data_IF_689984379240
#
_entry.id   IF_689984379240
#
_cell.length_a   1.000
_cell.length_b   1.000
_cell.length_c   1.000
_cell.angle_alpha   90.00
_cell.angle_beta   90.00
_cell.angle_gamma   90.00
#
_symmetry.space_group_name_H-M   'P 1'
#
loop_
_entity.id
_entity.type
_entity.pdbx_description
1 polymer ?
#
# COMPACT_ATOMS: atom_id res chain seq x y z
N UNK A 1 36.13 -5.38 18.20
CA UNK A 1 35.56 -5.95 18.66
C UNK A 1 33.79 -5.76 18.51
N UNK A 2 33.35 -4.53 18.16
CA UNK A 2 31.82 -4.18 17.40
C UNK A 2 31.76 -4.80 15.87
N UNK A 3 32.91 -4.34 15.04
CA UNK A 3 33.04 -4.63 14.01
C UNK A 3 33.21 -5.99 13.75
N UNK A 4 34.56 -6.51 14.40
CA UNK A 4 35.09 -7.89 14.01
C UNK A 4 33.74 -8.72 14.10
N UNK A 5 32.28 -8.09 15.44
CA UNK A 5 31.49 -9.22 15.91
C UNK A 5 30.63 -9.61 15.05
N UNK A 6 30.28 -8.29 13.66
CA UNK A 6 29.20 -8.28 12.62
C UNK A 6 30.41 -8.91 11.42
N UNK A 7 31.20 -8.94 11.09
CA UNK A 7 31.53 -9.45 10.09
C UNK A 7 31.74 -11.02 10.11
N UNK A 8 32.24 -11.14 11.60
CA UNK A 8 31.74 -12.70 11.69
C UNK A 8 31.21 -13.73 11.76
N UNK A 9 29.84 -12.84 12.49
CA UNK A 9 28.33 -12.68 11.68
C UNK A 9 27.99 -13.27 10.43
N UNK A 10 28.29 -12.48 9.74
CA UNK A 10 28.90 -12.10 8.17
C UNK A 10 28.93 -13.27 7.57
N UNK A 11 30.02 -13.43 8.27
CA UNK A 11 30.72 -15.02 7.20
C UNK A 11 30.20 -16.28 7.87
N UNK A 12 29.91 -15.78 9.01
CA UNK A 12 29.09 -17.27 10.03
C UNK A 12 27.73 -17.77 8.79
N UNK A 13 26.86 -16.73 8.89
CA UNK A 13 25.63 -16.95 7.84
C UNK A 13 26.30 -16.85 6.48
N UNK A 14 26.92 -16.61 5.90
CA UNK A 14 27.36 -16.70 4.25
C UNK A 14 28.06 -18.44 4.02
N UNK A 15 28.74 -18.75 5.64
CA UNK A 15 29.26 -20.09 5.01
C UNK A 15 27.83 -21.28 5.86
N UNK A 16 26.59 -20.57 6.30
CA UNK A 16 25.46 -21.82 6.77
C UNK A 16 24.77 -21.94 5.38
N UNK A 17 24.74 -20.74 4.49
CA UNK A 17 24.49 -20.72 3.18
C UNK A 17 24.89 -21.34 2.04
N UNK A 18 26.15 -21.55 2.02
CA UNK A 18 27.04 -22.90 1.02
C UNK A 18 26.80 -23.66 1.88
N UNK A 19 26.95 -24.39 2.73
CA UNK A 19 26.41 -25.44 3.66
C UNK A 19 24.90 -26.06 3.41
N UNK A 20 24.11 -25.29 3.55
CA UNK A 20 23.01 -25.34 2.50
C UNK A 20 22.50 -25.22 1.54
N UNK A 21 23.17 -24.67 0.42
CA UNK A 21 23.24 -25.26 -1.14
C UNK A 21 23.91 -26.63 -1.29
N UNK A 22 25.11 -26.69 -0.80
CA UNK A 22 25.58 -28.10 -0.48
C UNK A 22 24.87 -28.82 0.00
N UNK A 23 24.02 -29.17 1.05
CA UNK A 23 23.16 -30.19 1.16
C UNK A 23 21.50 -30.20 0.09
N UNK A 24 21.24 -29.18 -0.37
CA UNK A 24 20.23 -29.43 -1.69
C UNK A 24 20.69 -30.00 -2.54
N UNK A 25 22.42 -30.34 -2.93
CA UNK A 25 22.81 -30.71 -4.45
C UNK A 25 23.19 -32.23 -4.15
N UNK A 26 22.99 -33.11 -2.24
CA UNK A 26 23.52 -34.36 -2.21
C UNK A 26 22.81 -35.32 -1.60
N UNK A 27 22.03 -34.63 -1.15
CA UNK A 27 20.87 -35.59 -0.81
C UNK A 27 19.07 -36.00 -0.97
N UNK A 28 19.03 -37.14 -2.08
CA UNK A 28 17.63 -37.52 -2.04
C UNK A 28 18.16 -39.33 -2.20
N UNK A 29 17.26 -39.76 -0.70
CA UNK A 29 17.30 -40.70 -0.65
C UNK A 29 15.55 -40.96 -0.78
N UNK A 30 15.83 -41.81 -2.11
CA UNK A 30 14.46 -42.20 -2.82
C UNK A 30 13.63 -43.59 -1.58
N UNK A 31 12.36 -42.93 -0.90
CA UNK A 31 11.54 -44.17 -0.41
C UNK A 31 10.04 -43.44 -0.53
N UNK A 32 9.13 -44.02 -1.85
CA UNK A 32 8.16 -44.74 -1.57
C UNK A 32 7.03 -44.16 -1.97
N UNK A 33 6.83 -43.12 -3.05
CA UNK A 33 5.42 -43.35 -3.43
C UNK A 33 5.46 -43.01 -5.02
N UNK A 34 5.87 -44.28 -5.75
CA UNK A 34 5.79 -44.41 -7.29
C UNK A 34 4.54 -44.38 -7.57
N UNK A 35 4.34 -43.36 -8.31
CA UNK A 35 3.34 -43.12 -9.35
C UNK A 35 2.86 -41.50 -9.75
N UNK A 36 3.79 -40.91 -9.95
CA UNK A 36 3.53 -39.40 -9.87
C UNK A 36 4.57 -38.92 -11.12
N UNK A 37 5.69 -39.38 -11.37
CA UNK A 37 6.92 -39.28 -12.11
C UNK A 37 6.65 -38.88 -13.41
N UNK A 38 5.36 -39.83 -14.29
CA UNK A 38 4.40 -39.37 -15.49
C UNK A 38 4.01 -38.41 -16.05
N UNK A 39 3.55 -37.56 -15.14
CA UNK A 39 2.93 -36.49 -15.22
C UNK A 39 3.41 -35.06 -15.03
N UNK A 40 4.18 -34.94 -14.69
CA UNK A 40 5.32 -33.67 -14.93
C UNK A 40 6.80 -33.78 -14.93
N UNK A 41 7.25 -33.55 -15.99
CA UNK A 41 8.33 -33.43 -16.43
C UNK A 41 9.46 -33.03 -15.07
N UNK A 42 11.00 -33.11 -15.84
CA UNK A 42 12.22 -32.58 -14.90
C UNK A 42 12.08 -31.24 -13.77
N UNK A 43 11.20 -30.07 -14.43
CA UNK A 43 10.89 -29.04 -13.97
C UNK A 43 9.72 -29.09 -12.82
N UNK A 44 9.82 -29.87 -11.46
CA UNK A 44 9.14 -30.08 -10.70
C UNK A 44 7.87 -28.59 -9.92
N UNK A 45 7.65 -28.89 -9.07
CA UNK A 45 6.89 -28.03 -7.87
C UNK A 45 6.96 -26.62 -8.03
N UNK A 46 8.64 -25.93 -8.28
CA UNK A 46 8.88 -25.01 -7.98
C UNK A 46 8.60 -23.94 -9.62
N UNK A 47 8.80 -25.22 -10.56
CA UNK A 47 8.30 -24.67 -11.98
C UNK A 47 6.80 -24.14 -12.19
N UNK A 48 6.06 -24.99 -11.46
CA UNK A 48 4.49 -24.78 -11.27
C UNK A 48 4.18 -23.46 -10.62
N UNK A 49 4.91 -22.88 -9.30
CA UNK A 49 4.83 -21.83 -8.61
C UNK A 49 5.39 -20.52 -9.58
N UNK A 50 6.55 -20.63 -10.23
CA UNK A 50 7.02 -19.84 -10.50
C UNK A 50 5.43 -19.53 -12.35
N UNK A 51 5.63 -20.50 -12.82
CA UNK A 51 4.52 -20.11 -13.91
C UNK A 51 3.08 -20.24 -13.61
N UNK A 52 2.80 -20.18 -12.01
CA UNK A 52 1.81 -19.64 -11.74
C UNK A 52 1.29 -18.35 -11.28
N UNK A 53 2.53 -17.79 -10.46
CA UNK A 53 2.48 -16.26 -10.41
C UNK A 53 3.05 -15.38 -11.53
N UNK A 54 3.29 -16.07 -12.83
CA UNK A 54 3.22 -15.24 -14.05
C UNK A 54 1.01 -15.23 -14.50
N UNK A 55 0.84 -16.05 -14.50
CA UNK A 55 -0.27 -16.30 -15.08
C UNK A 55 -2.03 -15.81 -13.77
N UNK A 56 -1.41 -15.44 -12.84
CA UNK A 56 -1.80 -15.37 -11.58
C UNK A 56 -2.10 -13.87 -11.69
N UNK A 57 -2.09 -13.06 -12.37
CA UNK A 57 -1.92 -11.45 -12.02
C UNK A 57 -1.26 -10.88 -11.09
N UNK A 58 -0.16 -11.48 -10.45
CA UNK A 58 0.97 -11.62 -9.00
C UNK A 58 1.70 -11.42 -10.03
N UNK A 59 1.96 -10.16 -10.57
CA UNK A 59 3.49 -9.45 -10.94
C UNK A 59 4.43 -9.53 -10.04
N UNK A 60 5.92 -9.71 -9.89
CA UNK A 60 6.94 -9.90 -8.97
C UNK A 60 6.19 -9.81 -7.33
N UNK A 61 5.49 -11.15 -7.13
CA UNK A 61 5.13 -11.53 -5.72
C UNK A 61 6.49 -11.12 -5.10
N UNK A 62 6.66 -9.93 -3.87
CA UNK A 62 7.35 -10.10 -2.79
C UNK A 62 8.01 -11.48 -2.02
N UNK A 63 9.39 -11.65 -2.05
CA UNK A 63 10.05 -13.69 -2.00
C UNK A 63 9.21 -13.51 -0.74
N UNK A 64 9.05 -12.48 0.43
CA UNK A 64 9.01 -12.57 1.82
C UNK A 64 7.27 -13.20 1.80
N UNK A 65 6.53 -12.88 1.19
CA UNK A 65 5.01 -13.15 1.40
C UNK A 65 4.69 -14.67 0.85
N UNK A 66 5.77 -15.43 0.22
CA UNK A 66 6.10 -17.05 0.36
C UNK A 66 6.25 -17.43 2.02
N UNK A 67 7.17 -16.85 2.43
CA UNK A 67 7.67 -17.33 4.08
C UNK A 67 6.16 -17.07 4.82
N UNK A 68 5.85 -16.23 4.59
CA UNK A 68 4.62 -16.15 6.20
C UNK A 68 3.38 -16.82 5.67
N UNK A 69 3.11 -16.82 4.63
CA UNK A 69 1.98 -17.67 3.79
C UNK A 69 2.15 -18.97 3.64
N UNK A 70 3.48 -19.59 3.24
CA UNK A 70 4.13 -20.78 3.54
C UNK A 70 4.29 -21.55 4.93
N UNK A 71 4.29 -20.88 5.63
CA UNK A 71 5.06 -21.40 7.40
C UNK A 71 3.71 -21.91 8.05
N UNK A 72 2.30 -21.65 7.21
CA UNK A 72 1.03 -22.08 7.59
C UNK A 72 0.85 -23.72 6.71
N UNK A 73 2.35 -24.32 6.07
CA UNK A 73 2.12 -25.03 5.39
C UNK A 73 0.59 -24.89 4.17
N UNK A 74 1.08 -24.92 2.78
CA UNK A 74 -0.37 -25.29 2.14
C UNK A 74 -1.28 -26.22 2.18
N UNK A 75 -2.13 -26.16 2.83
CA UNK A 75 -3.08 -27.15 3.57
C UNK A 75 -3.91 -27.45 2.32
N UNK A 76 -3.70 -28.03 1.23
CA UNK A 76 -4.03 -28.18 -0.05
C UNK A 76 -4.57 -29.45 0.19
N UNK A 77 -6.06 -29.17 1.11
CA UNK A 77 -7.00 -30.05 1.78
C UNK A 77 -7.78 -29.22 2.91
N UNK A 78 -8.68 -28.62 2.47
CA UNK A 78 -10.03 -28.16 3.23
C UNK A 78 -10.33 -29.18 4.06
N UNK A 79 -10.25 -28.34 5.26
CA UNK A 79 -10.39 -29.22 6.53
C UNK A 79 -12.12 -28.99 6.89
N UNK A 80 -12.58 -29.54 7.17
CA UNK A 80 -14.07 -29.49 7.80
C UNK A 80 -14.01 -28.39 9.10
N UNK A 81 -13.22 -27.63 8.94
CA UNK A 81 -13.03 -26.79 9.57
C UNK A 81 -14.28 -25.33 9.88
N UNK A 82 -14.68 -25.19 8.79
CA UNK A 82 -15.71 -24.37 8.35
C UNK A 82 -17.00 -25.40 7.85
N UNK A 83 -18.52 -25.46 8.68
CA UNK A 83 -19.30 -26.42 8.65
C UNK A 83 -20.10 -26.08 7.52
N UNK A 84 -20.17 -27.01 6.71
CA UNK A 84 -21.57 -26.70 5.88
C UNK A 84 -22.98 -26.64 6.72
N UNK A 85 -23.36 -25.47 7.00
CA UNK A 85 -24.28 -25.03 7.86
C UNK A 85 -24.83 -23.63 6.79
N UNK A 86 -25.77 -23.28 8.30
CA UNK A 86 -26.38 -21.26 7.88
C UNK A 86 -24.95 -20.81 7.54
N UNK A 87 -24.95 -19.15 6.92
CA UNK A 87 -24.26 -18.75 6.83
C UNK A 87 -23.94 -17.86 8.34
N UNK A 88 -24.65 -17.36 9.46
CA UNK A 88 -24.68 -17.08 10.66
C UNK A 88 -23.54 -18.36 11.33
N UNK A 89 -23.81 -19.68 11.12
CA UNK A 89 -23.07 -20.95 12.05
C UNK A 89 -21.80 -20.53 11.41
N UNK A 90 -21.82 -20.41 10.40
CA UNK A 90 -20.04 -20.48 9.70
C UNK A 90 -19.43 -19.17 9.93
N UNK A 91 -20.01 -17.99 9.90
CA UNK A 91 -19.26 -16.51 10.60
C UNK A 91 -18.80 -17.12 12.12
N UNK A 92 -19.89 -17.30 12.84
CA UNK A 92 -19.52 -18.22 13.85
C UNK A 92 -18.05 -18.94 14.17
N UNK A 93 -18.09 -19.83 13.14
CA UNK A 93 -17.01 -20.85 13.05
C UNK A 93 -15.52 -19.95 12.77
N UNK A 94 -15.52 -19.04 11.72
CA UNK A 94 -14.48 -18.32 11.22
C UNK A 94 -14.46 -16.96 12.70
N UNK A 95 -14.84 -16.51 12.81
CA UNK A 95 -14.95 -15.69 14.52
C UNK A 95 -14.27 -16.29 15.71
N UNK A 96 -14.41 -17.82 15.40
CA UNK A 96 -13.50 -18.70 16.64
C UNK A 96 -12.11 -19.30 15.72
N UNK A 97 -12.11 -19.34 15.14
CA UNK A 97 -10.80 -19.55 14.13
C UNK A 97 -10.05 -18.26 14.11
N UNK A 98 -10.65 -17.05 14.20
CA UNK A 98 -9.99 -15.87 13.89
C UNK A 98 -9.09 -16.06 15.42
N UNK A 99 -10.23 -15.90 16.06
CA UNK A 99 -9.64 -16.28 18.35
C UNK A 99 -8.23 -17.02 18.01
N UNK A 100 -8.59 -18.38 17.50
CA UNK A 100 -7.46 -19.27 18.10
C UNK A 100 -6.18 -19.29 17.43
N UNK A 101 -6.40 -19.03 16.26
CA UNK A 101 -5.11 -18.85 15.26
C UNK A 101 -4.35 -17.43 15.09
N UNK A 102 -5.50 -16.25 14.54
CA UNK A 102 -4.55 -14.58 14.62
C UNK A 102 -4.37 -14.20 16.33
N UNK A 103 -5.28 -14.88 17.75
CA UNK A 103 -5.05 -14.56 18.96
C UNK A 103 -5.85 -13.59 19.39
N UNK A 104 -6.53 -12.95 18.56
CA UNK A 104 -7.69 -11.88 18.77
C UNK A 104 -8.91 -12.31 19.67
N UNK A 105 -9.30 -12.10 21.01
CA UNK A 105 -10.06 -12.78 21.69
C UNK A 105 -11.70 -11.76 20.80
N UNK A 106 -12.73 -12.88 20.35
CA UNK A 106 -14.10 -12.88 19.92
C UNK A 106 -14.78 -11.51 20.98
N UNK A 107 -15.00 -10.25 20.26
CA UNK A 107 -15.96 -9.21 20.88
C UNK A 107 -17.09 -9.32 21.25
N UNK A 108 -17.70 -9.51 22.29
CA UNK A 108 -19.05 -10.31 22.83
C UNK A 108 -20.40 -8.73 22.13
N UNK A 109 -20.11 -7.95 21.53
CA UNK A 109 -20.69 -7.09 21.35
C UNK A 109 -21.04 -6.55 19.44
N UNK A 110 -20.15 -6.72 18.58
CA UNK A 110 -19.85 -7.05 16.71
C UNK A 110 -21.46 -7.31 16.26
N UNK A 111 -22.18 -6.21 15.65
CA UNK A 111 -23.66 -6.58 15.37
C UNK A 111 -23.29 -7.21 13.30
N UNK A 112 -23.62 -8.11 13.31
CA UNK A 112 -23.04 -9.00 12.00
C UNK A 112 -24.26 -8.79 10.81
N UNK A 113 -24.58 -8.12 10.01
CA UNK A 113 -25.35 -8.20 9.18
C UNK A 113 -24.77 -8.59 7.25
N UNK A 114 -25.42 -9.28 6.97
CA UNK A 114 -25.21 -10.03 5.54
C UNK A 114 -26.10 -9.26 4.45
N UNK A 115 -25.91 -8.67 3.53
CA UNK A 115 -26.56 -7.82 2.59
C UNK A 115 -25.82 -8.38 1.19
N UNK A 116 -26.58 -7.56 0.07
CA UNK A 116 -26.57 -8.07 -1.07
C UNK A 116 -24.67 -6.73 -1.31
N UNK A 117 -23.99 -7.50 -2.05
CA UNK A 117 -22.53 -6.12 -2.39
C UNK A 117 -22.88 -4.83 -2.83
N UNK A 118 -24.23 -4.95 -3.72
CA UNK A 118 -24.81 -3.65 -4.14
C UNK A 118 -25.09 -2.70 -3.13
N UNK A 119 -25.77 -3.39 -1.93
CA UNK A 119 -26.21 -2.81 -0.58
C UNK A 119 -25.29 -2.45 0.18
N UNK A 120 -23.81 -3.38 0.07
CA UNK A 120 -22.33 -2.70 0.65
C UNK A 120 -21.99 -1.52 -0.19
N UNK A 121 -21.85 -1.78 -1.24
CA UNK A 121 -21.56 -0.56 -2.01
C UNK A 121 -22.32 1.01 -1.67
N UNK A 122 -23.41 0.51 -1.44
CA UNK A 122 -24.14 2.23 -1.76
C UNK A 122 -23.78 2.40 -0.40
N UNK A 123 -24.23 1.40 1.11
CA UNK A 123 -23.86 2.13 2.43
C UNK A 123 -22.22 2.59 2.75
N UNK A 124 -21.01 1.89 2.13
CA UNK A 124 -19.57 2.16 2.25
C UNK A 124 -19.72 3.75 1.15
N UNK A 125 -20.31 3.91 0.11
CA UNK A 125 -20.68 5.24 -0.32
C UNK A 125 -21.18 6.45 0.60
N UNK A 126 -22.37 5.99 1.19
CA UNK A 126 -22.89 7.09 1.72
C UNK A 126 -22.48 7.07 2.94
N UNK A 127 -21.83 6.37 3.79
CA UNK A 127 -20.91 6.60 4.80
C UNK A 127 -19.67 7.55 4.77
N UNK A 128 -18.85 7.38 3.09
CA UNK A 128 -17.50 8.29 2.74
C UNK A 128 -18.47 9.58 2.25
N UNK A 129 -19.15 9.83 1.56
CA UNK A 129 -20.11 10.81 1.25
C UNK A 129 -20.10 11.83 1.97
N UNK A 130 -20.74 11.47 3.62
CA UNK A 130 -21.05 12.40 4.71
C UNK A 130 -19.79 12.64 5.45
N UNK A 131 -18.53 12.13 4.63
CA UNK A 131 -17.12 13.13 5.61
C UNK A 131 -16.04 13.51 4.89
N UNK A 132 -15.94 13.30 3.54
CA UNK A 132 -16.01 13.99 2.58
C UNK A 132 -16.25 15.75 2.31
N UNK A 133 -15.18 16.00 2.51
CA UNK A 133 -14.92 17.80 2.04
C UNK A 133 -14.83 18.23 0.95
N UNK A 134 -16.07 18.51 0.08
CA UNK A 134 -15.79 18.94 -1.35
C UNK A 134 -14.64 20.32 -1.64
N UNK A 135 -14.77 20.77 -0.52
CA UNK A 135 -13.58 22.14 -0.95
C UNK A 135 -12.74 21.46 -0.93
N UNK A 136 -12.01 20.73 0.15
CA UNK A 136 -10.75 19.84 -0.03
C UNK A 136 -10.91 19.12 -0.95
N UNK A 137 -11.80 18.11 -1.52
CA UNK A 137 -10.84 17.42 -2.56
C UNK A 137 -11.09 18.16 -4.07
N UNK A 138 -11.70 19.23 -3.67
CA UNK A 138 -11.16 20.20 -5.22
C UNK A 138 -9.85 21.13 -5.15
N UNK A 139 -9.13 20.66 -3.91
CA UNK A 139 -7.60 21.71 -3.97
C UNK A 139 -7.22 20.08 -4.26
N UNK A 140 -7.63 19.04 -3.67
CA UNK A 140 -6.63 17.59 -4.14
C UNK A 140 -6.79 17.28 -5.23
N UNK A 141 -7.77 17.97 -6.02
CA UNK A 141 -7.35 17.68 -8.21
C UNK A 141 -6.57 18.40 -8.34
N UNK A 142 -6.65 19.38 -7.74
CA UNK A 142 -5.73 20.52 -8.39
C UNK A 142 -3.77 20.16 -7.87
N UNK A 143 -4.12 19.87 -7.13
CA UNK A 143 -2.36 19.21 -6.77
C UNK A 143 -2.50 17.74 -7.69
N UNK A 144 -3.39 17.06 -7.48
CA UNK A 144 -2.61 16.24 -8.25
C UNK A 144 -2.70 16.31 -9.81
N UNK A 145 -3.13 17.45 -10.44
CA UNK A 145 -3.22 17.55 -11.35
C UNK A 145 -1.85 18.43 -12.06
N UNK A 146 -1.47 19.17 -11.04
CA UNK A 146 -0.78 20.25 -10.70
C UNK A 146 0.91 19.27 -11.16
N UNK A 147 0.82 17.71 -10.56
CA UNK A 147 1.89 16.96 -9.91
C UNK A 147 1.77 15.70 -11.75
N UNK A 148 0.79 16.00 -12.29
CA UNK A 148 0.70 14.83 -13.91
C UNK A 148 0.18 13.88 -13.07
N UNK A 149 -0.34 13.48 -12.03
CA UNK A 149 -1.27 12.14 -11.18
C UNK A 149 -2.54 11.99 -11.93
N UNK A 150 -3.38 13.03 -12.49
CA UNK A 150 -4.50 13.13 -12.91
C UNK A 150 -4.86 14.42 -13.76
N UNK A 151 -5.50 14.09 -15.04
CA UNK A 151 -5.99 15.13 -15.60
C UNK A 151 -6.60 16.21 -15.13
N UNK A 152 -6.44 17.37 -15.38
CA UNK A 152 -7.05 18.64 -14.88
C UNK A 152 -8.62 18.63 -14.75
N UNK A 153 -9.28 18.68 -13.98
CA UNK A 153 -10.34 18.65 -13.87
C UNK A 153 -11.57 17.50 -13.40
N UNK A 154 -10.29 16.32 -12.91
CA UNK A 154 -10.85 15.01 -12.72
C UNK A 154 -11.82 15.50 -11.51
N UNK A 155 -13.00 14.67 -11.07
CA UNK A 155 -13.45 14.33 -9.90
C UNK A 155 -13.52 13.79 -8.89
N UNK A 156 -12.29 13.99 -8.09
CA UNK A 156 -11.55 13.25 -6.94
C UNK A 156 -12.92 12.80 -6.33
N UNK A 157 -13.74 13.18 -6.33
CA UNK A 157 -15.20 12.54 -5.64
C UNK A 157 -15.78 11.42 -5.91
N UNK A 158 -15.89 11.77 -7.16
CA UNK A 158 -16.49 10.68 -8.15
C UNK A 158 -15.74 9.59 -8.24
N UNK A 159 -14.22 9.89 -8.66
CA UNK A 159 -13.26 8.71 -8.32
C UNK A 159 -12.99 7.76 -7.43
N UNK A 160 -13.51 8.30 -6.07
CA UNK A 160 -13.32 7.28 -5.06
C UNK A 160 -14.62 6.78 -4.93
N UNK A 161 -15.78 7.14 -5.03
CA UNK A 161 -17.11 6.83 -4.98
C UNK A 161 -17.11 5.35 -6.54
N UNK A 162 -16.53 5.83 -7.34
CA UNK A 162 -16.62 4.51 -8.22
C UNK A 162 -15.36 3.61 -7.76
N UNK A 163 -14.39 3.72 -7.58
CA UNK A 163 -13.66 2.97 -6.66
C UNK A 163 -14.48 2.22 -5.44
N UNK A 164 -14.97 2.67 -4.57
CA UNK A 164 -15.60 1.88 -3.85
C UNK A 164 -16.68 0.98 -4.29
N UNK A 165 -17.38 1.45 -5.11
CA UNK A 165 -18.29 0.83 -5.69
C UNK A 165 -17.45 -0.74 -7.21
N UNK A 166 -16.21 -0.24 -6.82
CA UNK A 166 -15.83 -1.64 -7.70
C UNK A 166 -15.09 -2.54 -6.69
N UNK A 167 -14.80 -2.09 -5.45
CA UNK A 167 -13.83 -2.92 -4.72
C UNK A 167 -14.29 -3.46 -3.36
N UNK A 168 -15.32 -2.32 -2.72
CA UNK A 168 -15.83 -3.04 -1.42
C UNK A 168 -16.42 -4.08 -1.58
N UNK A 169 -16.30 -5.53 -0.53
CA UNK A 169 -16.88 -6.60 -0.29
C UNK A 169 -17.42 -6.53 0.82
N UNK A 170 -16.68 -5.61 1.78
CA UNK A 170 -17.34 -6.02 3.44
C UNK A 170 -16.96 -4.74 4.20
N UNK A 171 -17.47 -4.45 5.02
CA UNK A 171 -16.66 -3.45 5.88
C UNK A 171 -16.94 -3.40 7.55
N UNK A 172 -16.19 -2.99 8.58
CA UNK A 172 -16.59 -2.76 9.72
C UNK A 172 -16.49 -1.03 10.30
N UNK A 173 -17.39 -0.94 10.67
CA UNK A 173 -17.49 0.31 11.50
C UNK A 173 -17.49 0.02 13.01
N UNK A 174 -15.84 1.17 13.34
CA UNK A 174 -15.73 0.60 14.79
C UNK A 174 -16.73 1.66 15.51
N UNK A 175 -17.20 2.47 14.90
CA UNK A 175 -18.29 3.95 15.87
C UNK A 175 -19.72 2.89 15.86
N UNK A 176 -19.74 2.27 15.35
CA UNK A 176 -21.26 1.63 15.77
C UNK A 176 -20.60 0.27 15.77
N UNK A 177 -19.41 -0.33 15.76
CA UNK A 177 -19.28 -2.03 15.95
C UNK A 177 -20.25 -2.71 15.19
N UNK A 178 -20.58 -2.39 13.88
CA UNK A 178 -21.36 -3.20 13.05
C UNK A 178 -20.43 -3.90 12.26
N UNK A 179 -20.63 -4.86 11.01
CA UNK A 179 -19.73 -5.60 10.77
C UNK A 179 -20.79 -6.06 9.53
N UNK A 180 -20.98 -5.54 8.30
CA UNK A 180 -21.41 -5.46 6.81
C UNK A 180 -20.88 -6.53 5.85
N UNK A 181 -21.33 -7.56 5.66
CA UNK A 181 -21.10 -8.29 4.76
C UNK A 181 -21.40 -8.42 3.26
N UNK A 182 -20.80 -8.44 2.28
CA UNK A 182 -21.72 -8.27 0.63
C UNK A 182 -22.41 -9.67 0.77
N UNK A 183 -22.15 -10.97 1.52
CA UNK A 183 -22.56 -12.08 0.37
C UNK A 183 -23.86 -12.63 1.40
N UNK A 184 -24.93 -13.12 0.57
CA UNK A 184 -25.71 -13.45 1.11
C UNK A 184 -25.26 -15.62 1.17
N UNK A 185 -24.18 -15.51 0.98
CA UNK A 185 -23.89 -17.55 0.80
C UNK A 185 -21.96 -17.01 1.28
N UNK A 186 -21.45 -18.29 1.65
CA UNK A 186 -20.41 -18.15 2.28
C UNK A 186 -19.34 -18.76 1.10
N UNK A 187 -19.47 -18.32 0.05
CA UNK A 187 -17.96 -18.65 -1.10
C UNK A 187 -17.14 -18.08 -0.59
N UNK A 188 -15.90 -18.78 -1.09
CA UNK A 188 -14.64 -18.27 -1.25
C UNK A 188 -14.62 -16.71 -1.32
N UNK A 189 -14.94 -16.10 -1.42
CA UNK A 189 -15.23 -14.29 -1.87
C UNK A 189 -16.03 -13.52 0.04
N UNK A 190 -16.88 -14.19 0.24
CA UNK A 190 -17.39 -14.27 1.11
C UNK A 190 -16.38 -14.49 2.69
N UNK A 191 -16.19 -15.93 2.51
CA UNK A 191 -15.21 -16.62 3.53
C UNK A 191 -14.22 -15.44 3.84
N UNK A 192 -13.20 -15.02 2.56
CA UNK A 192 -12.30 -14.37 2.35
C UNK A 192 -12.82 -13.00 3.16
N UNK A 193 -13.57 -12.27 3.02
CA UNK A 193 -14.15 -10.97 3.11
C UNK A 193 -14.33 -10.88 4.86
N UNK A 194 -15.62 -12.11 5.32
CA UNK A 194 -15.99 -12.28 6.70
C UNK A 194 -14.21 -12.46 7.20
N UNK A 195 -13.12 -13.00 7.10
CA UNK A 195 -11.95 -13.23 8.02
C UNK A 195 -11.43 -12.18 8.34
N UNK A 196 -11.63 -11.18 7.15
CA UNK A 196 -10.60 -9.66 6.84
C UNK A 196 -11.21 -9.12 7.96
N UNK A 197 -12.93 -8.43 7.78
CA UNK A 197 -13.44 -8.14 8.60
C UNK A 197 -13.68 -8.75 10.06
N UNK A 198 -13.47 -9.97 10.56
CA UNK A 198 -13.57 -10.01 11.91
C UNK A 198 -12.28 -9.69 12.76
N UNK A 199 -10.76 -9.53 11.71
CA UNK A 199 -10.11 -9.21 12.10
C UNK A 199 -9.93 -7.50 12.47
N UNK A 200 -10.70 -7.00 11.95
CA UNK A 200 -10.77 -5.66 12.46
C UNK A 200 -11.18 -5.29 13.30
N UNK A 201 -12.48 -6.05 13.79
CA UNK A 201 -13.47 -6.44 14.72
C UNK A 201 -13.26 -6.61 15.66
N UNK A 202 -12.18 -7.69 15.87
CA UNK A 202 -11.55 -8.36 17.41
C UNK A 202 -10.54 -7.21 17.40
N UNK A 203 -9.39 -7.03 16.32
CA UNK A 203 -8.23 -5.85 16.75
C UNK A 203 -9.23 -4.76 17.59
N UNK A 204 -9.95 -4.27 16.82
CA UNK A 204 -10.69 -2.87 18.00
C UNK A 204 -11.01 -3.08 19.30
N UNK A 205 -11.74 -4.65 19.10
CA UNK A 205 -12.24 -5.25 21.00
C UNK A 205 -11.18 -5.13 21.29
N UNK A 206 -9.99 -5.75 21.38
CA UNK A 206 -9.05 -6.30 22.02
C UNK A 206 -7.57 -4.67 22.27
N UNK A 207 -7.23 -4.48 21.18
CA UNK A 207 -6.18 -3.29 21.19
C UNK A 207 -6.80 -2.27 21.17
N UNK A 208 -7.48 -1.68 20.19
CA UNK A 208 -8.43 -0.79 20.07
C UNK A 208 -7.76 0.12 18.89
N UNK A 209 -8.63 0.32 17.72
CA UNK A 209 -7.77 1.49 16.68
C UNK A 209 -7.33 2.23 16.65
N UNK A 210 -6.15 2.33 15.75
CA UNK A 210 -5.48 3.63 15.94
C UNK A 210 -6.65 4.73 15.50
N UNK A 211 -7.01 6.20 16.01
CA UNK A 211 -7.19 6.87 15.66
C UNK A 211 -6.83 8.21 14.24
N UNK A 212 -6.46 7.65 13.18
CA UNK A 212 -6.42 8.03 12.39
C UNK A 212 -7.05 9.49 11.96
N UNK A 213 -7.75 10.04 12.43
CA UNK A 213 -8.22 11.40 12.00
C UNK A 213 -7.43 12.56 13.15
N UNK A 214 -7.09 11.87 14.37
CA UNK A 214 -6.39 12.36 15.40
C UNK A 214 -4.83 12.25 14.28
N UNK A 215 -4.09 11.15 14.34
CA UNK A 215 -3.06 10.86 13.76
C UNK A 215 -2.70 12.25 12.32
N UNK A 216 -3.68 11.77 11.59
CA UNK A 216 -3.54 12.96 10.05
C UNK A 216 -3.40 14.40 11.26
N UNK A 217 -4.24 14.93 12.36
CA UNK A 217 -4.52 16.27 12.68
C UNK A 217 -3.43 16.46 13.48
N UNK A 218 -2.33 15.96 14.10
CA UNK A 218 -1.11 15.71 14.94
C UNK A 218 0.21 15.77 13.97
N UNK A 219 0.20 14.60 12.95
CA UNK A 219 1.35 14.41 12.31
C UNK A 219 0.96 14.03 10.95
N UNK A 220 0.07 14.45 10.23
CA UNK A 220 -0.12 14.82 8.95
C UNK A 220 -0.78 13.20 8.06
N UNK A 221 -1.00 13.41 6.83
CA UNK A 221 -1.32 12.29 5.90
C UNK A 221 -1.08 11.28 6.03
N UNK A 222 0.84 11.64 5.66
CA UNK A 222 1.48 10.37 5.63
C UNK A 222 1.48 9.21 6.93
N UNK A 223 1.42 10.00 8.13
CA UNK A 223 1.66 9.32 9.22
C UNK A 223 0.37 8.28 9.18
N UNK A 224 -0.97 9.31 9.37
CA UNK A 224 -2.55 8.55 9.10
C UNK A 224 -2.82 7.45 7.87
N UNK A 225 -1.93 7.42 6.99
CA UNK A 225 -1.80 6.75 5.97
C UNK A 225 -1.18 5.21 6.44
N UNK A 226 0.26 5.77 6.64
CA UNK A 226 1.17 4.76 7.44
C UNK A 226 0.19 3.68 8.52
N UNK A 227 -0.48 3.84 9.41
CA UNK A 227 -1.17 3.84 10.43
C UNK A 227 -2.08 2.43 10.04
N UNK A 228 -3.14 3.41 8.65
CA UNK A 228 -3.72 2.72 7.94
C UNK A 228 -3.26 1.35 7.25
N UNK A 229 -2.41 1.20 7.06
CA UNK A 229 -1.67 0.42 5.87
C UNK A 229 -1.06 -1.03 7.28
N UNK A 230 -0.89 -0.58 8.63
CA UNK A 230 -0.55 -1.48 9.36
C UNK A 230 -1.73 -2.50 9.86
N UNK A 231 -3.22 -1.25 9.92
CA UNK A 231 -4.47 -2.00 10.28
C UNK A 231 -5.06 -3.09 8.89
N UNK A 232 -4.80 -2.52 7.63
CA UNK A 232 -5.32 -3.66 6.44
C UNK A 232 -4.02 -4.68 6.52
N UNK A 233 -3.32 -4.09 6.33
CA UNK A 233 -1.94 -5.46 6.33
C UNK A 233 -2.41 -6.51 7.24
N UNK A 234 -2.42 -6.21 8.80
CA UNK A 234 -2.60 -7.33 9.61
C UNK A 234 -3.52 -7.74 8.96
N UNK A 235 -5.15 -7.50 8.84
CA UNK A 235 -6.10 -8.56 7.82
C UNK A 235 -5.89 -8.87 7.00
N UNK A 236 -5.42 -8.24 5.74
CA UNK A 236 -4.80 -9.02 4.92
C UNK A 236 -4.02 -10.26 5.00
N UNK A 237 -3.31 -10.23 5.98
CA UNK A 237 -1.84 -11.27 6.25
C UNK A 237 -2.64 -12.54 6.54
N UNK A 238 -3.82 -11.86 7.83
CA UNK A 238 -4.30 -13.14 8.22
C UNK A 238 -5.83 -14.00 7.44
N UNK A 239 -5.95 -13.14 6.63
CA UNK A 239 -7.24 -13.59 5.54
C UNK A 239 -6.58 -14.41 4.62
N UNK A 240 -5.24 -14.18 4.10
CA UNK A 240 -4.80 -14.58 2.67
C UNK A 240 -4.37 -16.47 3.91
N UNK A 241 -3.59 -15.84 4.85
CA UNK A 241 -3.00 -17.37 5.97
C UNK A 241 -4.63 -17.57 5.93
N UNK A 242 -5.60 -17.51 6.36
CA UNK A 242 -6.92 -18.23 6.46
C UNK A 242 -7.16 -18.70 5.58
N UNK A 243 -7.64 -18.13 3.92
CA UNK A 243 -7.97 -18.79 2.71
C UNK A 243 -7.03 -20.00 2.58
N UNK A 244 -5.98 -19.65 2.52
CA UNK A 244 -4.83 -20.78 2.51
C UNK A 244 -5.02 -22.00 2.74
N UNK A 245 -5.33 -22.00 4.54
CA UNK A 245 -5.46 -23.33 4.85
C UNK A 245 -6.75 -23.96 4.70
N UNK A 246 -8.29 -23.20 4.78
CA UNK A 246 -9.24 -23.57 5.03
C UNK A 246 -9.89 -23.68 3.61
N UNK A 247 -9.91 -23.12 2.98
CA UNK A 247 -10.99 -22.76 1.40
C UNK A 247 -10.11 -24.25 0.65
N UNK A 248 -11.09 -25.18 0.06
CA UNK A 248 -10.72 -25.91 -1.12
C UNK A 248 -10.12 -24.87 -2.27
N UNK A 249 -8.99 -25.77 -3.02
CA UNK A 249 -8.56 -25.57 -4.18
C UNK A 249 -10.04 -24.76 -5.23
N UNK A 250 -10.83 -25.45 -5.29
CA UNK A 250 -12.18 -24.58 -6.72
C UNK A 250 -12.43 -23.51 -6.08
N UNK A 251 -12.52 -23.51 -4.62
CA UNK A 251 -12.70 -21.53 -4.56
C UNK A 251 -11.92 -21.14 -4.30
N UNK A 252 -10.47 -21.41 -4.27
CA UNK A 252 -9.14 -20.82 -4.07
C UNK A 252 -9.17 -20.14 -5.81
N UNK A 253 -9.33 -20.90 -6.73
CA UNK A 253 -9.31 -20.20 -8.17
C UNK A 253 -10.62 -19.24 -8.66
N UNK A 254 -11.55 -19.70 -7.90
CA UNK A 254 -12.45 -18.68 -8.30
C UNK A 254 -12.58 -17.18 -7.44
N UNK A 255 -11.59 -17.29 -6.07
CA UNK A 255 -11.30 -16.40 -5.81
C UNK A 255 -10.14 -15.66 -6.52
N UNK A 256 -9.15 -16.45 -7.09
CA UNK A 256 -8.70 -15.49 -7.89
C UNK A 256 -9.05 -14.96 -9.31
N UNK A 257 -10.02 -15.89 -10.07
CA UNK A 257 -10.86 -14.95 -10.82
C UNK A 257 -11.61 -13.92 -10.56
N UNK A 258 -12.35 -13.96 -9.87
CA UNK A 258 -12.78 -12.37 -9.06
C UNK A 258 -11.84 -11.91 -8.77
N UNK A 259 -10.06 -11.31 -7.89
CA UNK A 259 -9.61 -10.50 -8.17
C UNK A 259 -8.93 -9.94 -9.47
N UNK A 260 -8.84 -10.83 -10.49
CA UNK A 260 -8.40 -10.31 -11.99
C UNK A 260 -9.61 -9.27 -12.62
N UNK A 261 -10.78 -9.49 -11.84
CA UNK A 261 -12.16 -8.84 -12.02
C UNK A 261 -11.61 -7.38 -11.57
N UNK A 262 -11.62 -7.40 -10.18
CA UNK A 262 -11.77 -6.23 -9.43
C UNK A 262 -10.49 -5.40 -9.99
N UNK A 263 -9.47 -6.05 -10.18
CA UNK A 263 -8.17 -5.16 -10.75
C UNK A 263 -8.27 -4.70 -11.77
N UNK A 264 -9.14 -5.39 -13.08
CA UNK A 264 -9.33 -4.91 -14.18
C UNK A 264 -10.45 -3.34 -14.04
N UNK A 265 -10.88 -3.18 -13.03
CA UNK A 265 -11.96 -2.04 -12.49
C UNK A 265 -10.89 -1.05 -11.95
N UNK A 266 -10.26 -1.05 -11.21
CA UNK A 266 -9.24 -0.16 -10.42
C UNK A 266 -8.41 0.14 -11.32
N UNK A 267 -7.91 -0.60 -12.68
CA UNK A 267 -7.11 -0.06 -13.82
C UNK A 267 -7.69 1.12 -14.84
N UNK A 268 -9.30 1.09 -14.26
CA UNK A 268 -10.17 2.44 -15.09
C UNK A 268 -9.95 3.55 -14.42
N UNK A 269 -9.62 3.81 -13.20
CA UNK A 269 -9.19 5.21 -12.30
C UNK A 269 -8.18 5.79 -12.79
N UNK A 270 -7.48 6.85 -12.62
CA UNK A 270 -6.19 7.24 -12.63
C UNK A 270 -5.46 6.63 -11.88
N UNK A 271 -4.46 6.13 -12.45
CA UNK A 271 -3.34 5.21 -11.73
C UNK A 271 -3.21 5.86 -10.16
N UNK A 272 -2.84 7.02 -9.45
CA UNK A 272 -2.18 7.18 -8.43
C UNK A 272 -3.38 7.25 -7.57
N UNK A 273 -4.72 6.96 -8.12
CA UNK A 273 -5.89 6.86 -6.82
C UNK A 273 -5.89 5.42 -6.76
N UNK A 274 -5.73 4.60 -8.27
CA UNK A 274 -5.66 3.13 -8.00
C UNK A 274 -4.82 2.66 -6.78
N UNK A 275 -3.56 2.87 -7.13
CA UNK A 275 -2.56 2.70 -6.32
C UNK A 275 -2.98 3.16 -4.90
N UNK A 276 -3.15 4.28 -4.49
CA UNK A 276 -4.17 5.07 -2.86
C UNK A 276 -4.77 3.62 -2.24
N UNK A 277 -5.75 3.21 -3.17
CA UNK A 277 -6.11 2.23 -2.79
C UNK A 277 -5.68 1.36 -2.38
N UNK A 278 -4.94 0.24 -3.48
CA UNK A 278 -4.26 -1.07 -2.94
C UNK A 278 -3.75 -0.92 -2.13
N UNK A 279 -2.75 0.11 -1.88
CA UNK A 279 -1.38 -0.40 -1.10
C UNK A 279 -1.69 -0.62 -0.14
N UNK A 280 -2.32 0.31 1.15
CA UNK A 280 -2.75 -0.48 2.23
C UNK A 280 -2.90 -2.33 2.42
N UNK A 281 -3.61 -2.65 1.21
CA UNK A 281 -3.74 -4.21 1.20
C UNK A 281 -3.00 -5.16 0.80
N UNK A 282 -1.96 -4.34 -0.57
CA UNK A 282 -0.76 -4.80 -0.96
C UNK A 282 0.44 -4.69 -0.14
N UNK A 283 1.20 -3.57 -0.26
CA UNK A 283 2.01 -3.20 0.60
C UNK A 283 2.09 -3.20 2.15
N UNK A 284 0.85 -3.29 2.52
CA UNK A 284 0.29 -3.44 4.01
C UNK A 284 1.32 -4.59 4.61
N UNK A 285 0.05 -5.61 3.44
CA UNK A 285 0.13 -6.91 3.82
C UNK A 285 1.72 -7.76 4.14
N UNK A 286 2.46 -7.01 3.05
CA UNK A 286 4.32 -7.19 2.74
C UNK A 286 4.69 -6.67 3.73
N UNK A 287 4.66 -5.58 4.66
CA UNK A 287 4.93 -4.84 5.61
C UNK A 287 4.40 -6.07 7.14
N UNK A 288 3.35 -6.10 6.79
CA UNK A 288 2.86 -6.81 8.50
C UNK A 288 3.43 -8.75 8.18
N UNK A 289 4.10 -8.81 7.01
CA UNK A 289 4.48 -10.52 6.80
C UNK A 289 5.75 -9.75 7.35
N UNK A 290 6.88 -9.17 7.18
CA UNK A 290 8.35 -9.07 7.96
C UNK A 290 8.02 -8.67 9.15
N UNK A 291 7.11 -8.26 9.76
CA UNK A 291 6.94 -7.89 11.47
C UNK A 291 6.53 -9.70 11.80
N UNK A 292 5.64 -9.96 11.16
CA UNK A 292 5.03 -11.58 11.84
C UNK A 292 6.48 -12.92 11.94
N UNK A 293 7.29 -12.43 10.63
CA UNK A 293 8.42 -13.27 10.52
C UNK A 293 8.99 -13.12 11.69
N UNK A 294 8.97 -11.70 12.26
CA UNK A 294 10.26 -11.35 13.32
C UNK A 294 9.91 -11.45 14.65
N UNK A 295 8.46 -11.35 15.01
CA UNK A 295 7.58 -11.97 16.15
C UNK A 295 6.17 -12.50 16.36
N UNK A 296 6.14 -12.96 15.26
CA UNK A 296 4.71 -13.32 15.45
C UNK A 296 3.28 -12.25 15.40
N UNK A 297 2.45 -12.86 16.00
CA UNK A 297 1.21 -12.01 15.76
C UNK A 297 1.34 -11.00 17.35
N UNK A 298 2.20 -10.99 18.34
CA UNK A 298 2.30 -10.75 19.63
C UNK A 298 3.06 -9.10 18.63
N UNK A 299 4.18 -9.21 17.36
CA UNK A 299 4.30 -8.22 17.14
C UNK A 299 3.88 -8.08 15.94
N UNK A 300 3.14 -7.82 15.45
CA UNK A 300 1.51 -7.36 14.75
C UNK A 300 0.86 -6.07 15.74
N UNK A 301 0.52 -7.20 16.91
CA UNK A 301 -0.28 -6.21 17.63
C UNK A 301 0.51 -5.27 18.40
N UNK A 302 1.45 -5.21 18.30
CA UNK A 302 2.73 -4.23 19.17
C UNK A 302 2.40 -3.11 17.72
N UNK A 303 2.07 -2.95 16.40
CA UNK A 303 2.14 -2.16 15.77
C UNK A 303 0.73 -1.46 15.88
N UNK A 304 0.17 -2.03 16.92
CA UNK A 304 -1.29 -0.49 17.19
C UNK A 304 -0.97 0.10 18.21
N UNK A 305 -0.21 0.34 19.04
CA UNK A 305 0.54 1.36 20.18
C UNK A 305 2.14 1.48 19.48
N UNK A 306 2.77 0.97 18.85
CA UNK A 306 3.78 1.59 18.03
C UNK A 306 3.67 1.76 16.51
N UNK A 307 2.49 2.44 15.86
CA UNK A 307 2.09 3.13 15.01
C UNK A 307 2.91 3.01 13.87
N UNK A 308 3.07 2.28 12.43
CA UNK A 308 4.72 3.33 11.68
C UNK A 308 3.66 4.69 11.50
N UNK A 309 4.86 5.48 11.26
CA UNK A 309 4.77 6.90 11.02
C UNK A 309 5.03 7.74 9.62
N UNK A 310 5.50 6.65 8.67
CA UNK A 310 5.53 7.10 7.07
C UNK A 310 5.26 5.80 6.31
N UNK A 311 5.14 5.94 5.47
CA UNK A 311 4.54 5.40 4.48
C UNK A 311 6.19 4.55 3.72
N UNK A 312 7.34 5.42 4.10
CA UNK A 312 8.53 4.68 4.04
C UNK A 312 8.87 3.85 4.79
N UNK A 313 8.23 3.50 6.42
CA UNK A 313 8.04 2.35 7.16
C UNK A 313 7.53 1.11 6.38
N UNK A 314 6.23 1.43 6.15
CA UNK A 314 5.69 0.40 5.18
C UNK A 314 6.48 -0.16 4.00
N UNK A 315 7.00 0.67 3.06
CA UNK A 315 7.62 -0.13 2.10
C UNK A 315 9.53 -0.51 2.11
N UNK A 316 9.95 0.00 3.56
CA UNK A 316 10.90 -0.62 3.94
C UNK A 316 11.05 -0.40 5.21
N UNK A 317 10.32 -2.08 5.82
CA UNK A 317 10.29 -2.08 6.83
C UNK A 317 11.30 -2.45 7.86
N UNK A 318 12.79 -2.63 7.84
CA UNK A 318 13.64 -2.31 8.55
C UNK A 318 13.52 -0.45 9.38
N UNK A 319 13.08 0.28 8.42
CA UNK A 319 12.94 1.78 8.95
C UNK A 319 12.04 1.60 9.79
N UNK A 320 10.83 1.15 9.74
CA UNK A 320 10.13 0.69 10.97
C UNK A 320 10.69 0.43 12.26
N UNK A 321 11.29 -0.80 12.04
CA UNK A 321 12.46 -1.49 13.61
C UNK A 321 13.56 -0.67 13.88
N UNK A 322 13.94 0.05 12.58
CA UNK A 322 14.62 1.13 13.04
C UNK A 322 14.07 2.65 14.08
N UNK A 323 13.13 2.72 13.95
CA UNK A 323 12.50 3.91 14.64
C UNK A 323 12.52 4.94 13.71
N UNK A 324 12.77 5.28 12.67
CA UNK A 324 13.29 6.14 11.45
C UNK A 324 12.35 7.30 10.88
N UNK A 325 11.82 8.23 11.81
CA UNK A 325 10.88 9.48 11.55
C UNK A 325 11.60 10.23 10.38
N UNK A 326 10.46 10.79 9.52
CA UNK A 326 10.79 11.82 8.53
C UNK A 326 11.20 13.13 8.78
N UNK A 327 12.57 12.96 7.91
CA UNK A 327 13.13 14.73 8.24
C UNK A 327 11.94 15.80 7.64
N UNK A 328 12.34 16.84 8.84
CA UNK A 328 11.72 18.01 8.90
C UNK A 328 11.93 18.79 7.95
N UNK A 329 11.57 18.87 6.86
CA UNK A 329 11.98 20.09 5.45
C UNK A 329 11.69 21.62 5.75
N UNK A 330 12.11 22.10 5.23
CA UNK A 330 11.65 23.71 5.44
C UNK A 330 10.41 23.58 4.35
N UNK A 331 10.07 24.85 5.19
CA UNK A 331 8.94 25.73 4.87
C UNK A 331 8.71 27.06 3.66
N UNK A 332 8.61 26.04 2.55
CA UNK A 332 8.21 27.87 1.23
C UNK A 332 7.28 29.16 1.88
N UNK A 333 8.37 29.87 1.62
CA UNK A 333 7.20 31.19 1.73
C UNK A 333 6.26 31.20 0.93
N UNK A 334 6.34 30.79 -0.64
CA UNK A 334 5.04 30.80 -1.05
C UNK A 334 5.35 31.96 -2.22
N UNK A 335 4.38 31.79 -3.25
CA UNK A 335 4.51 32.83 -4.48
C UNK A 335 4.55 34.38 -4.13
N UNK A 336 3.99 34.54 -2.53
CA UNK A 336 3.56 35.85 -2.39
C UNK A 336 2.22 36.59 -2.28
N UNK A 337 2.72 37.94 -2.28
CA UNK A 337 1.17 38.78 -2.39
C UNK A 337 0.56 38.41 -3.42
N UNK A 338 -1.35 38.15 -2.90
CA UNK A 338 -2.46 37.74 -4.23
C UNK A 338 -2.58 36.51 -3.76
N UNK A 339 -1.58 35.31 -3.32
CA UNK A 339 -2.08 34.05 -3.19
C UNK A 339 -2.22 33.79 -1.63
N UNK A 340 -3.31 32.65 -1.68
CA UNK A 340 -3.86 32.19 -0.70
C UNK A 340 -3.32 30.71 -0.64
N UNK A 341 -2.86 30.50 0.52
CA UNK A 341 -2.33 29.23 1.38
C UNK A 341 -4.11 28.67 1.63
N UNK A 342 -3.85 27.37 0.71
CA UNK A 342 -4.86 26.24 0.26
C UNK A 342 -4.86 25.08 1.28
N UNK A 343 -4.03 24.47 1.35
CA UNK A 343 -3.60 23.58 2.10
C UNK A 343 -2.13 23.38 1.97
N UNK A 344 -1.13 22.84 3.33
CA UNK A 344 -0.51 22.38 3.72
C UNK A 344 -0.44 21.03 4.26
N UNK A 345 0.32 19.91 3.81
CA UNK A 345 0.41 18.64 4.04
C UNK A 345 1.50 17.61 4.33
N UNK A 346 1.80 17.00 4.97
CA UNK A 346 2.92 15.67 4.83
C UNK A 346 2.95 15.06 3.29
N UNK A 347 3.86 14.86 2.45
CA UNK A 347 3.70 13.73 1.05
C UNK A 347 4.93 12.66 1.35
N UNK A 348 4.30 11.49 1.06
CA UNK A 348 4.97 10.15 1.75
C UNK A 348 5.65 9.85 0.39
N UNK A 349 6.46 8.94 0.89
CA UNK A 349 7.59 7.99 -0.18
C UNK A 349 6.32 7.65 -1.11
N UNK A 350 5.09 6.39 -0.30
CA UNK A 350 4.18 5.86 -1.29
C UNK A 350 3.87 6.83 -2.22
N UNK A 351 3.11 8.52 -2.10
CA UNK A 351 2.68 9.65 -2.87
C UNK A 351 3.78 9.36 -3.73
N UNK A 352 5.19 9.46 -3.89
CA UNK A 352 6.44 9.71 -4.49
C UNK A 352 6.45 8.51 -5.68
N UNK A 353 6.35 7.08 -5.05
CA UNK A 353 6.16 5.95 -5.64
C UNK A 353 5.26 5.67 -6.70
N UNK A 354 4.13 6.24 -6.03
CA UNK A 354 2.73 6.54 -7.61
C UNK A 354 3.18 7.48 -8.68
N UNK A 355 3.74 8.64 -8.55
CA UNK A 355 4.07 9.08 -9.17
C UNK A 355 5.22 8.63 -10.30
N UNK A 356 5.99 7.77 -9.58
CA UNK A 356 7.05 7.22 -10.33
C UNK A 356 6.82 6.58 -11.10
N UNK A 357 5.84 5.43 -10.81
CA UNK A 357 5.04 3.99 -11.63
C UNK A 357 4.13 4.43 -12.74
N UNK A 358 3.61 6.47 -12.90
CA UNK A 358 3.03 6.46 -14.04
C UNK A 358 2.84 7.93 -13.67
N UNK A 359 3.87 8.96 -14.64
CA UNK A 359 4.45 9.87 -14.77
C UNK A 359 3.46 10.12 -15.81
N UNK A 360 2.57 11.43 -15.14
CA UNK A 360 1.41 11.41 -16.48
C UNK A 360 0.20 11.00 -16.24
N UNK A 361 0.24 9.83 -15.67
CA UNK A 361 -1.18 9.18 -15.42
C UNK A 361 -0.91 7.94 -17.08
N UNK A 362 0.62 7.47 -17.27
CA UNK A 362 1.23 6.97 -18.19
C UNK A 362 1.89 6.04 -17.51
N UNK A 363 1.61 4.51 -17.53
CA UNK A 363 2.63 3.45 -16.93
C UNK A 363 3.81 3.10 -17.48
N UNK A 364 3.33 3.22 -19.10
CA UNK A 364 4.21 3.39 -20.04
C UNK A 364 5.26 4.25 -20.03
N UNK A 365 5.36 5.43 -19.05
CA UNK A 365 5.77 6.23 -18.86
C UNK A 365 6.80 6.10 -17.69
N UNK A 366 6.74 4.69 -16.67
CA UNK A 366 7.19 4.84 -15.69
C UNK A 366 8.46 4.62 -15.63
N UNK A 367 8.91 5.33 -14.29
CA UNK A 367 10.75 4.82 -14.04
C UNK A 367 10.99 3.93 -13.68
N UNK A 368 12.27 3.40 -14.36
CA UNK A 368 13.06 1.99 -14.09
C UNK A 368 13.36 2.50 -12.51
N UNK A 369 12.68 0.96 -11.84
CA UNK A 369 13.23 0.73 -10.54
C UNK A 369 12.05 1.72 -9.53
N UNK A 370 10.68 2.32 -9.41
CA UNK A 370 10.48 3.18 -8.77
C UNK A 370 10.39 2.56 -7.41
N UNK A 371 10.27 1.74 -6.88
CA UNK A 371 10.52 1.37 -5.77
C UNK A 371 11.83 1.77 -4.81
N UNK A 372 12.57 1.78 -5.97
CA UNK A 372 14.17 1.80 -5.64
C UNK A 372 14.58 3.72 -5.54
N UNK A 373 14.28 4.11 -6.60
CA UNK A 373 14.25 5.49 -6.08
C UNK A 373 13.60 6.07 -5.22
N UNK A 374 12.71 5.91 -4.92
CA UNK A 374 11.55 6.31 -3.77
C UNK A 374 12.65 5.39 -2.42
N UNK A 375 13.71 4.96 -2.66
CA UNK A 375 14.62 4.58 -1.24
C UNK A 375 15.20 5.72 -0.94
N UNK A 376 15.11 6.77 -1.87
CA UNK A 376 16.10 8.13 -1.27
C UNK A 376 14.98 8.85 -0.94
N UNK A 377 14.29 8.74 -0.51
CA UNK A 377 13.29 9.56 0.71
C UNK A 377 13.39 9.19 1.90
N UNK A 378 13.31 10.83 2.16
CA UNK A 378 13.81 10.72 4.00
C UNK A 378 12.89 11.70 4.80
N UNK A 379 11.88 12.30 3.55
CA UNK A 379 10.23 13.02 4.16
C UNK A 379 10.27 14.22 3.02
N UNK A 380 8.91 14.66 3.61
CA UNK A 380 8.64 15.31 2.68
C UNK A 380 6.78 16.17 2.99
N UNK A 381 6.95 17.20 2.71
CA UNK A 381 5.97 18.52 2.37
C UNK A 381 5.10 18.72 1.09
N UNK A 382 4.04 18.73 1.07
CA UNK A 382 3.20 19.33 -0.16
C UNK A 382 2.32 20.99 0.62
N UNK A 383 3.14 21.77 -0.21
CA UNK A 383 2.20 23.01 -0.26
C UNK A 383 0.95 23.63 -1.45
N UNK A 384 -0.02 24.19 -1.37
CA UNK A 384 -0.77 24.50 -2.40
C UNK A 384 -1.37 25.28 -2.47
N UNK A 385 -1.26 26.64 -2.84
CA UNK A 385 -1.60 28.14 -3.29
C UNK A 385 -2.71 28.06 -4.06
N UNK A 386 -3.85 28.94 -4.05
CA UNK A 386 -4.67 29.50 -5.26
C UNK A 386 -4.62 30.74 -4.98
N UNK A 387 -5.02 31.64 -6.31
CA UNK A 387 -5.16 32.96 -6.58
C UNK A 387 -6.48 32.72 -8.24
N UNK A 388 -7.60 32.65 -7.27
CA UNK A 388 -8.93 32.65 -8.33
C UNK A 388 -8.51 30.98 -8.78
N UNK A 389 -8.77 30.97 -10.12
CA UNK A 389 -8.77 29.39 -10.84
C UNK A 389 -7.12 29.04 -11.20
N UNK A 390 -6.17 30.31 -10.67
CA UNK A 390 -4.68 29.53 -10.59
C UNK A 390 -4.44 28.93 -9.47
N UNK A 391 -3.46 28.19 -9.91
CA UNK A 391 -2.75 27.32 -8.58
C UNK A 391 -1.51 27.27 -8.96
N UNK A 392 -0.54 26.99 -7.55
CA UNK A 392 0.74 27.01 -7.67
C UNK A 392 0.62 26.22 -6.44
N UNK A 393 1.95 25.33 -6.54
CA UNK A 393 1.90 23.62 -5.81
C UNK A 393 3.88 23.80 -5.45
N UNK A 394 4.37 23.86 -4.02
CA UNK A 394 5.65 23.54 -4.06
C UNK A 394 5.54 22.27 -3.13
N UNK A 395 6.71 21.01 -3.72
CA UNK A 395 6.83 19.68 -3.32
C UNK A 395 8.31 20.11 -2.73
N UNK A 396 8.59 20.20 -1.49
CA UNK A 396 9.42 20.02 -0.98
C UNK A 396 9.96 18.68 0.26
N UNK A 397 10.72 17.96 -0.51
CA UNK A 397 11.55 16.65 -0.57
C UNK A 397 12.94 16.33 0.22
N UNK A 398 12.87 15.64 1.52
CA UNK A 398 14.71 15.16 2.16
C UNK A 398 15.14 13.98 1.67
N UNK A 399 16.32 14.19 0.84
CA UNK A 399 17.07 13.04 -0.15
C UNK A 399 17.79 12.18 1.92
N UNK A 400 17.87 11.27 1.44
CA UNK A 400 18.45 10.67 2.10
C UNK A 400 20.23 10.02 1.67
N UNK A 401 20.47 10.46 0.69
CA UNK A 401 22.03 10.49 0.00
C UNK A 401 22.41 9.38 -0.46
N UNK A 402 21.92 7.99 0.53
CA UNK A 402 22.27 6.84 0.33
C UNK A 402 21.80 6.18 -1.16
N UNK A 403 20.62 6.53 -2.03
CA UNK A 403 20.27 6.14 -3.23
C UNK A 403 20.29 6.78 -4.33
N UNK A 404 19.25 6.71 -5.30
CA UNK A 404 19.64 7.06 -6.67
C UNK A 404 19.32 8.67 -6.43
N UNK A 405 20.10 10.11 -6.46
CA UNK A 405 19.86 11.46 -6.16
C UNK A 405 18.26 11.74 -6.33
N UNK A 406 17.57 12.17 -5.27
CA UNK A 406 16.08 12.55 -5.51
C UNK A 406 15.69 13.60 -6.07
N UNK A 407 16.73 14.67 -6.69
CA UNK A 407 17.21 15.36 -7.38
C UNK A 407 16.72 15.55 -8.94
N UNK A 408 17.83 14.21 -9.69
CA UNK A 408 17.32 13.85 -10.84
C UNK A 408 16.18 13.08 -11.04
N UNK A 409 15.66 11.97 -9.96
CA UNK A 409 14.54 11.41 -10.12
C UNK A 409 12.99 12.71 -9.88
N UNK A 410 13.22 13.58 -9.45
CA UNK A 410 11.79 14.38 -9.52
C UNK A 410 12.35 15.14 -10.69
N UNK A 411 13.58 15.69 -11.10
CA UNK A 411 13.19 16.38 -12.76
C UNK A 411 12.96 15.20 -13.88
N UNK A 412 13.41 13.88 -13.62
CA UNK A 412 13.14 13.38 -14.67
C UNK A 412 11.51 12.78 -14.62
N UNK A 413 10.84 12.61 -13.27
CA UNK A 413 9.70 12.31 -13.35
C UNK A 413 9.00 13.61 -13.86
N UNK A 414 8.96 14.99 -13.85
CA UNK A 414 8.26 15.64 -14.25
C UNK A 414 8.61 16.17 -15.82
N UNK A 415 9.52 15.31 -15.99
CA UNK A 415 10.05 15.77 -17.59
C UNK A 415 9.00 14.49 -18.32
N UNK A 416 8.80 13.29 -17.74
CA UNK A 416 8.47 12.13 -18.19
C UNK A 416 6.79 12.81 -18.37
N UNK A 417 6.59 13.07 -16.76
CA UNK A 417 4.96 13.23 -17.29
C UNK A 417 4.28 14.78 -17.98
N UNK A 418 5.41 15.69 -18.00
CA UNK A 418 5.26 17.05 -18.96
C UNK A 418 6.19 17.03 -20.19
N UNK A 419 5.74 15.41 -21.27
CA UNK A 419 6.28 15.69 -22.27
C UNK A 419 6.33 16.94 -23.13
N UNK A 420 5.63 17.89 -23.41
CA UNK A 420 5.97 19.09 -24.44
C UNK A 420 5.82 20.17 -23.60
N UNK A 421 6.88 19.95 -22.23
CA UNK A 421 7.33 21.06 -21.56
C UNK A 421 8.62 21.34 -22.11
N UNK A 422 9.27 22.67 -22.77
CA UNK A 422 10.61 23.03 -22.69
C UNK A 422 11.37 23.09 -21.44
N UNK A 423 12.56 22.47 -21.49
CA UNK A 423 13.54 22.17 -20.54
C UNK A 423 14.98 22.91 -20.38
N UNK A 424 15.40 23.73 -19.46
CA UNK A 424 16.41 24.56 -19.22
C UNK A 424 17.33 24.71 -18.04
N UNK A 425 18.52 24.52 -17.93
CA UNK A 425 19.04 25.01 -16.92
C UNK A 425 19.06 26.06 -16.59
N UNK A 426 19.23 26.89 -15.32
CA UNK A 426 19.07 28.46 -15.11
C UNK A 426 19.58 28.73 -13.77
N UNK A 427 20.89 28.46 -13.42
CA UNK A 427 21.44 29.00 -12.05
C UNK A 427 21.31 27.94 -11.56
N UNK A 428 21.64 26.66 -11.62
CA UNK A 428 21.30 25.46 -11.16
C UNK A 428 19.87 24.79 -10.74
N UNK A 429 19.16 25.24 -11.35
CA UNK A 429 18.04 24.67 -11.30
C UNK A 429 17.54 24.05 -12.84
N UNK A 430 16.83 23.09 -12.76
CA UNK A 430 16.08 22.65 -13.86
C UNK A 430 14.67 23.61 -14.08
N UNK A 431 14.14 24.14 -15.22
CA UNK A 431 13.35 24.96 -15.76
C UNK A 431 12.40 24.29 -16.63
N UNK A 432 11.08 23.97 -16.28
CA UNK A 432 10.26 23.31 -17.33
C UNK A 432 9.42 24.39 -17.68
N UNK A 433 8.96 24.83 -18.83
CA UNK A 433 7.46 25.76 -19.27
C UNK A 433 7.00 24.75 -20.64
N UNK A 434 5.69 24.70 -19.88
CA UNK A 434 4.77 24.25 -21.02
C UNK A 434 3.92 24.89 -20.94
N UNK A 435 2.38 24.49 -21.90
CA UNK A 435 1.84 25.09 -22.10
C UNK A 435 0.67 25.54 -21.26
N UNK A 436 0.28 24.58 -20.50
CA UNK A 436 -1.00 25.10 -19.39
C UNK A 436 0.22 25.24 -17.96
N UNK A 437 1.47 24.94 -17.84
CA UNK A 437 2.03 25.57 -16.28
C UNK A 437 3.72 25.34 -16.87
N UNK A 438 4.09 25.52 -16.09
CA UNK A 438 5.96 25.77 -15.62
C UNK A 438 6.03 25.30 -14.39
N UNK A 439 7.44 24.44 -14.45
CA UNK A 439 8.10 24.09 -12.89
C UNK A 439 9.54 23.88 -12.87
N UNK A 440 9.96 24.15 -11.92
CA UNK A 440 11.22 24.51 -11.78
C UNK A 440 11.52 23.55 -10.32
N UNK A 441 12.50 22.61 -10.29
CA UNK A 441 13.11 21.93 -9.62
C UNK A 441 14.41 22.29 -9.00
N UNK A 442 14.77 22.60 -7.73
CA UNK A 442 15.56 23.16 -7.21
C UNK A 442 16.72 22.07 -5.59
N UNK A 443 17.84 22.37 -6.06
CA UNK A 443 18.29 21.27 -5.20
C UNK A 443 19.47 21.56 -4.13
N UNK A 444 19.31 21.84 -2.54
CA UNK A 444 19.90 22.31 -1.91
C UNK A 444 20.71 21.30 -0.66
N UNK A 445 21.62 21.01 -0.94
CA UNK A 445 22.37 20.08 0.46
C UNK A 445 21.25 18.56 0.07
N UNK A 446 20.54 18.37 1.53
CA UNK A 446 19.53 17.30 1.37
C UNK A 446 18.79 17.43 1.01
N UNK A 447 17.66 18.68 0.39
CA UNK A 447 16.89 18.72 -0.16
C UNK A 447 16.15 19.40 -1.00
N UNK A 448 15.23 18.83 -2.08
CA UNK A 448 14.88 19.02 -2.87
C UNK A 448 13.47 19.64 -3.19
N UNK A 449 13.42 20.28 -4.12
CA UNK A 449 12.08 21.11 -4.42
C UNK A 449 11.50 21.49 -5.53
N UNK A 450 10.17 21.09 -5.74
CA UNK A 450 9.89 21.17 -6.87
C UNK A 450 8.34 22.17 -6.89
N UNK A 451 8.86 23.32 -7.26
CA UNK A 451 8.17 24.44 -7.56
C UNK A 451 6.74 24.31 -9.22
N UNK A 452 5.77 24.10 -8.73
CA UNK A 452 4.70 24.52 -9.93
C UNK A 452 3.86 25.63 -9.62
N UNK A 453 3.99 26.48 -11.01
CA UNK A 453 2.72 27.53 -11.24
C UNK A 453 2.51 27.66 -12.68
N UNK A 454 1.58 28.61 -12.79
CA UNK A 454 1.25 29.03 -14.33
C UNK A 454 2.18 29.92 -15.01
N UNK A 455 3.49 30.07 -14.37
CA UNK A 455 4.41 30.36 -15.06
C UNK A 455 5.96 30.40 -14.14
N UNK A 456 6.96 30.62 -14.60
CA UNK A 456 7.96 29.82 -14.16
C UNK A 456 8.88 30.60 -12.86
N UNK A 457 8.38 31.89 -12.96
CA UNK A 457 8.49 32.91 -11.87
C UNK A 457 7.65 32.57 -10.79
N UNK A 458 6.26 32.45 -10.90
CA UNK A 458 5.36 31.59 -9.68
C UNK A 458 6.02 30.13 -9.39
N UNK A 459 6.50 29.55 -9.87
CA UNK A 459 7.36 28.37 -9.97
C UNK A 459 8.12 28.43 -8.83
N UNK A 460 9.11 28.91 -9.02
CA UNK A 460 10.40 29.73 -8.75
C UNK A 460 9.87 30.24 -7.15
N UNK A 461 8.88 30.60 -7.58
CA UNK A 461 8.59 31.72 -6.27
C UNK A 461 7.71 31.04 -5.09
N UNK A 462 6.83 29.77 -5.62
CA UNK A 462 6.73 28.88 -4.68
C UNK A 462 7.31 27.76 -3.81
N UNK A 463 8.78 27.41 -4.21
CA UNK A 463 9.30 27.13 -3.18
C UNK A 463 10.74 27.72 -2.91
N UNK A 464 10.90 29.27 -3.15
CA UNK A 464 11.62 29.89 -2.94
C UNK A 464 11.96 30.41 -0.98
#
# INVERSE_FOLDING_TARGET
VMDERVDDARAERDAARDELAAAAEEDAPSSGLGGLEDLFGEDGLEGLLGDLGGDLGLGDVDPILYECLGAGGLGLGGSDSIPDADVETQVAAIAQLVEEERGLPAGDDVDIEFVSLDEVQRRAVELTEAELDPERAAVDSRLLAALGAVEPGTDLVQSQLDALDAGVGGFYDPETRQLVIGSEEMDGMGTFITAHELVHAQADAALGLPDQEAIAAESGSDAAYAALNAIEGDASLYSQQFIAQHLPLDELLALQSASGQTSADLDALPHFVARQLEFPYVEGLTFTCDVFLDGGWDAVDATYDDVPTTTAQILFPDRYRAGEAAVDVRDPAGPGDGWEELRTDTFGAADLLFLLEAPGDDESLARSEPKDLTAAWAGGEVTVWGEGDRTAVALVLADRGDAAPLCETVADFYAAAFQDADVTEEGGRTVFTGPGQSAVVSCSGAEVALGIGPDAATAAAAVS
#
